data_IF_264053616482
#
_entry.id   IF_264053616482
#
_cell.length_a   1.000
_cell.length_b   1.000
_cell.length_c   1.000
_cell.angle_alpha   90.00
_cell.angle_beta   90.00
_cell.angle_gamma   90.00
#
_symmetry.space_group_name_H-M   'P 1'
#
loop_
_entity.id
_entity.type
_entity.pdbx_description
1 polymer ?
#
# COMPACT_ATOMS: atom_id res chain seq x y z
N UNK A 1 6.44 3.37 12.26
CA UNK A 1 6.15 3.20 13.81
C UNK A 1 6.61 2.62 15.11
N UNK A 2 7.26 2.75 15.75
CA UNK A 2 8.70 2.77 16.74
C UNK A 2 7.72 2.22 17.70
N UNK A 3 7.16 1.25 18.40
CA UNK A 3 6.56 0.56 19.46
C UNK A 3 7.87 0.08 20.41
N UNK A 4 7.76 0.99 21.82
CA UNK A 4 9.26 0.88 22.85
C UNK A 4 8.36 0.09 23.69
N UNK A 5 8.92 -1.10 24.28
CA UNK A 5 8.21 -1.97 25.56
C UNK A 5 9.45 -1.87 26.63
N UNK A 6 9.32 -0.88 27.39
CA UNK A 6 10.52 -0.84 28.82
C UNK A 6 9.37 -1.95 30.02
N UNK A 7 10.04 -2.97 29.58
CA UNK A 7 9.83 -3.93 30.54
C UNK A 7 10.86 -3.58 32.07
N UNK A 8 10.37 -4.16 32.70
CA UNK A 8 11.62 -4.73 34.39
C UNK A 8 12.85 -5.44 34.21
N UNK A 9 12.62 -5.84 33.02
CA UNK A 9 14.25 -6.52 32.47
C UNK A 9 15.19 -5.64 31.72
N UNK A 10 16.33 -5.73 31.96
CA UNK A 10 17.45 -5.29 30.84
C UNK A 10 17.67 -5.25 29.61
N UNK A 11 16.35 -5.89 28.69
CA UNK A 11 16.02 -5.63 27.72
C UNK A 11 15.04 -4.91 26.90
N UNK A 12 15.53 -4.27 25.78
CA UNK A 12 14.66 -3.42 25.07
C UNK A 12 14.34 -3.93 23.99
N UNK A 13 12.89 -4.36 23.54
CA UNK A 13 12.49 -4.90 22.31
C UNK A 13 11.67 -4.16 21.44
N UNK A 14 12.42 -3.28 20.22
CA UNK A 14 11.91 -2.49 18.99
C UNK A 14 11.20 -3.51 18.06
N UNK A 15 10.12 -2.96 17.56
CA UNK A 15 9.87 -3.50 16.04
C UNK A 15 10.07 -2.19 15.13
N UNK A 16 10.87 -2.12 13.69
CA UNK A 16 11.01 -1.78 12.52
C UNK A 16 10.00 -2.03 11.93
N UNK A 17 9.46 -1.04 11.20
CA UNK A 17 8.66 -1.14 9.64
C UNK A 17 9.57 -0.38 8.73
N UNK A 18 10.10 -0.77 7.59
CA UNK A 18 10.15 -0.11 6.76
C UNK A 18 9.27 -0.20 5.59
N UNK A 19 9.06 0.81 4.73
CA UNK A 19 8.29 1.01 3.68
C UNK A 19 9.08 1.14 2.68
N UNK A 20 9.86 0.21 1.37
CA UNK A 20 10.34 0.43 0.71
C UNK A 20 9.53 0.43 -0.87
N UNK A 21 10.87 1.73 -2.03
CA UNK A 21 10.57 2.08 -3.13
C UNK A 21 9.95 0.81 -3.93
N UNK A 22 9.20 1.14 -4.98
CA UNK A 22 8.40 -0.38 -5.84
C UNK A 22 9.59 -0.91 -6.47
N UNK A 23 10.37 -0.35 -6.44
CA UNK A 23 11.91 -0.58 -7.70
C UNK A 23 13.46 -1.27 -6.64
N UNK A 24 12.54 -1.03 -5.16
CA UNK A 24 14.07 -1.68 -4.20
C UNK A 24 13.94 -3.20 -4.13
N UNK A 25 15.04 -3.64 -4.14
CA UNK A 25 15.11 -4.79 -3.87
C UNK A 25 14.93 -5.39 -2.36
N UNK A 26 14.36 -5.62 -1.48
CA UNK A 26 14.03 -6.17 -0.15
C UNK A 26 14.55 -6.59 0.29
N UNK A 27 15.31 -7.81 -0.01
CA UNK A 27 16.91 -8.52 0.64
C UNK A 27 17.72 -7.71 0.74
N UNK A 28 18.31 -7.04 -0.30
CA UNK A 28 19.59 -6.48 -0.10
C UNK A 28 19.40 -5.19 0.86
N UNK A 29 18.22 -4.22 1.03
CA UNK A 29 17.60 -3.67 1.97
C UNK A 29 17.66 -4.05 3.21
N UNK A 30 17.20 -5.08 3.58
CA UNK A 30 17.36 -6.21 4.55
C UNK A 30 18.47 -6.17 5.16
N UNK A 31 19.63 -6.83 4.20
CA UNK A 31 20.97 -6.74 4.55
C UNK A 31 22.17 -5.53 4.86
N UNK A 32 21.63 -4.76 3.97
CA UNK A 32 21.94 -2.69 4.87
C UNK A 32 21.60 -3.04 6.23
N UNK A 33 20.16 -3.13 6.51
CA UNK A 33 19.68 -2.68 7.83
C UNK A 33 20.22 -3.53 8.86
N UNK A 34 20.40 -4.37 8.50
CA UNK A 34 21.15 -5.32 9.51
C UNK A 34 22.33 -5.27 9.96
N UNK A 35 23.52 -4.85 8.44
CA UNK A 35 24.44 -4.41 8.59
C UNK A 35 25.23 -3.64 9.61
N UNK A 36 24.00 -1.92 9.14
CA UNK A 36 23.64 -0.98 10.05
C UNK A 36 23.74 -0.91 11.24
N UNK A 37 22.50 -1.71 11.80
CA UNK A 37 22.28 -1.73 13.10
C UNK A 37 23.21 -2.66 14.05
N UNK A 38 24.01 -3.69 13.17
CA UNK A 38 25.23 -4.52 13.82
C UNK A 38 26.06 -4.38 13.96
N UNK A 39 27.11 -3.31 13.41
CA UNK A 39 28.56 -2.26 13.10
C UNK A 39 28.62 -2.01 14.13
N UNK A 40 28.24 -0.81 14.46
CA UNK A 40 28.55 -0.44 15.89
C UNK A 40 27.57 -0.11 16.93
N UNK A 41 26.78 -0.52 17.28
CA UNK A 41 25.78 -0.28 18.70
C UNK A 41 26.29 0.48 19.22
N UNK A 42 25.44 1.90 19.86
CA UNK A 42 25.96 2.36 20.69
C UNK A 42 26.16 2.01 22.07
N UNK A 43 27.32 2.62 22.58
CA UNK A 43 27.71 2.18 24.19
C UNK A 43 27.38 0.80 24.50
N UNK A 44 28.58 -0.18 23.72
CA UNK A 44 28.82 -1.47 23.49
C UNK A 44 27.22 -2.48 24.07
N UNK A 45 26.28 -1.82 23.59
CA UNK A 45 25.03 -3.13 23.50
C UNK A 45 25.72 -4.15 22.85
N UNK A 46 24.54 -5.31 23.27
CA UNK A 46 24.41 -5.57 22.18
C UNK A 46 23.02 -6.24 21.51
N UNK A 47 23.27 -6.61 20.69
CA UNK A 47 21.86 -5.87 19.52
C UNK A 47 21.49 -7.69 18.84
N UNK A 48 20.94 -8.37 18.90
CA UNK A 48 20.42 -8.88 18.18
C UNK A 48 19.08 -8.63 17.31
N UNK A 49 18.58 -9.42 15.63
CA UNK A 49 17.58 -8.51 14.87
C UNK A 49 16.78 -10.31 14.22
N UNK A 50 15.58 -10.26 14.62
CA UNK A 50 14.87 -11.03 13.92
C UNK A 50 13.79 -10.64 12.75
N UNK A 51 14.37 -11.02 11.81
CA UNK A 51 13.41 -10.44 10.27
C UNK A 51 12.56 -11.38 10.89
N UNK A 52 10.88 -10.59 10.16
CA UNK A 52 9.70 -11.37 10.44
C UNK A 52 9.14 -11.53 8.76
N UNK A 53 9.54 -10.36 8.08
CA UNK A 53 9.40 -11.01 6.63
C UNK A 53 10.08 -9.42 5.31
N UNK A 54 10.13 -9.94 4.56
CA UNK A 54 10.87 -9.02 3.41
C UNK A 54 9.89 -9.34 2.14
N UNK A 55 8.88 -8.32 1.58
CA UNK A 55 8.66 -7.98 0.01
C UNK A 55 8.88 -7.07 -0.68
N UNK A 56 9.06 -7.52 -1.88
CA UNK A 56 9.29 -6.18 -2.91
C UNK A 56 8.10 -5.21 -2.53
N UNK A 57 8.28 -4.17 -3.44
CA UNK A 57 7.05 -3.37 -3.94
C UNK A 57 6.71 -3.90 -5.28
N UNK A 58 5.65 -3.18 -5.57
CA UNK A 58 4.62 -3.31 -6.88
C UNK A 58 5.00 -2.43 -7.91
N UNK A 59 5.44 -1.91 -8.90
CA UNK A 59 5.62 -1.02 -9.62
C UNK A 59 4.34 -1.12 -10.84
N UNK A 60 3.46 -0.37 -10.53
CA UNK A 60 1.95 -0.13 -11.23
C UNK A 60 2.14 -0.46 -12.68
N UNK A 61 1.78 -0.92 -13.53
CA UNK A 61 2.05 -0.48 -15.22
C UNK A 61 1.23 0.64 -15.47
N UNK A 62 1.36 1.49 -16.31
CA UNK A 62 0.62 2.70 -16.76
C UNK A 62 -0.74 1.95 -16.92
N UNK A 63 -1.93 3.40 -16.73
CA UNK A 63 -3.14 2.60 -16.57
C UNK A 63 -3.21 3.08 -18.37
N UNK A 64 -4.11 2.30 -19.29
CA UNK A 64 -4.65 2.59 -20.49
C UNK A 64 -5.21 3.53 -20.73
N UNK A 65 -5.46 4.54 -21.84
CA UNK A 65 -5.91 5.83 -22.49
C UNK A 65 -7.78 5.27 -21.72
N UNK A 66 -7.72 4.32 -22.38
CA UNK A 66 -9.45 3.90 -22.24
C UNK A 66 -9.61 3.83 -20.65
N UNK A 67 -8.96 3.28 -20.11
CA UNK A 67 -9.28 3.02 -18.36
C UNK A 67 -9.36 4.77 -17.78
N UNK A 68 -8.76 4.99 -18.02
CA UNK A 68 -8.05 6.71 -17.69
C UNK A 68 -9.71 7.20 -18.11
N UNK A 69 -9.90 7.37 -19.29
CA UNK A 69 -10.66 8.18 -19.90
C UNK A 69 -12.30 7.90 -19.11
N UNK A 70 -12.16 6.43 -18.71
CA UNK A 70 -13.65 5.65 -18.14
C UNK A 70 -13.53 6.36 -16.79
N UNK A 71 -12.26 6.05 -15.85
CA UNK A 71 -12.23 6.40 -14.24
C UNK A 71 -12.76 8.02 -14.61
N UNK A 72 -12.51 8.74 -15.21
CA UNK A 72 -12.13 10.01 -15.33
C UNK A 72 -13.89 10.68 -15.65
N UNK A 73 -14.86 10.04 -16.40
CA UNK A 73 -16.35 10.08 -16.72
C UNK A 73 -16.74 9.83 -15.55
N UNK A 74 -16.77 8.33 -15.23
CA UNK A 74 -17.68 7.66 -14.29
C UNK A 74 -17.71 8.96 -12.63
N UNK A 75 -16.12 9.31 -12.42
CA UNK A 75 -16.18 10.32 -11.76
C UNK A 75 -16.91 11.25 -11.71
N UNK A 76 -17.05 12.23 -12.53
CA UNK A 76 -17.21 13.46 -13.03
C UNK A 76 -19.03 13.51 -13.24
N UNK A 77 -19.24 12.29 -13.23
CA UNK A 77 -20.75 11.94 -13.19
C UNK A 77 -20.95 11.73 -11.87
N UNK A 78 -20.44 10.84 -11.25
CA UNK A 78 -20.96 10.38 -9.85
C UNK A 78 -20.36 11.17 -8.90
N UNK A 79 -19.09 12.06 -8.79
CA UNK A 79 -18.98 12.56 -7.85
C UNK A 79 -18.98 13.99 -8.24
N UNK A 80 -19.13 14.61 -9.07
CA UNK A 80 -18.54 16.13 -10.25
C UNK A 80 -17.49 16.30 -10.44
N UNK A 81 -16.51 15.43 -10.05
CA UNK A 81 -15.06 15.72 -10.06
C UNK A 81 -14.17 14.79 -10.89
N UNK A 82 -12.94 15.47 -11.65
CA UNK A 82 -12.31 14.13 -12.19
C UNK A 82 -11.38 13.00 -11.36
N UNK A 83 -11.41 12.08 -11.72
CA UNK A 83 -10.70 11.05 -11.06
C UNK A 83 -9.01 11.35 -10.76
N UNK A 84 -8.72 10.72 -9.21
CA UNK A 84 -7.30 11.47 -9.27
C UNK A 84 -6.50 9.98 -8.75
N UNK A 85 -5.33 10.22 -8.76
CA UNK A 85 -4.69 9.01 -7.97
C UNK A 85 -3.92 9.51 -7.42
N UNK A 86 -3.14 8.92 -6.27
CA UNK A 86 -2.07 8.81 -5.30
C UNK A 86 -1.38 7.69 -5.81
N UNK A 87 0.11 7.92 -5.59
CA UNK A 87 0.89 6.93 -5.05
C UNK A 87 0.68 6.51 -3.41
N UNK A 88 0.72 5.08 -3.20
CA UNK A 88 0.38 4.73 -2.01
C UNK A 88 1.76 3.56 -1.58
N UNK A 89 2.18 3.91 -0.21
CA UNK A 89 3.16 3.50 0.48
C UNK A 89 2.90 1.93 0.87
N UNK A 90 2.90 1.19 0.21
CA UNK A 90 2.77 -0.37 0.88
C UNK A 90 2.56 -1.37 -0.11
N UNK A 91 3.67 -2.40 0.73
CA UNK A 91 4.01 -3.71 -0.15
C UNK A 91 2.33 -4.58 0.08
N UNK A 92 1.84 -4.59 -1.26
CA UNK A 92 1.14 -5.51 -1.69
C UNK A 92 1.35 -6.69 -2.51
N UNK A 93 1.50 -8.03 -2.05
CA UNK A 93 2.51 -9.06 -2.37
C UNK A 93 1.73 -9.67 -3.40
N UNK A 94 0.20 -9.45 -3.20
CA UNK A 94 -0.64 -9.77 -4.08
C UNK A 94 -0.96 -9.01 -5.19
N UNK A 95 -0.90 -7.74 -6.16
CA UNK A 95 -0.55 -7.04 -6.50
C UNK A 95 0.52 -7.47 -7.60
N UNK A 96 1.16 -7.70 -6.96
CA UNK A 96 2.85 -7.88 -7.59
C UNK A 96 2.97 -9.08 -8.60
N UNK A 97 2.07 -10.57 -7.73
CA UNK A 97 1.48 -11.53 -8.50
C UNK A 97 0.79 -11.78 -9.34
N UNK A 98 -0.67 -10.87 -9.33
CA UNK A 98 -1.54 -10.68 -10.09
C UNK A 98 -0.78 -9.77 -11.83
N UNK A 99 -0.18 -9.12 -11.63
CA UNK A 99 0.91 -8.01 -12.65
C UNK A 99 1.44 -9.11 -13.44
N UNK A 100 2.66 -9.97 -12.54
CA UNK A 100 3.21 -11.18 -13.13
C UNK A 100 2.42 -11.97 -14.05
N UNK A 101 1.50 -12.61 -13.37
CA UNK A 101 0.89 -13.50 -14.11
C UNK A 101 -0.18 -13.08 -15.03
N UNK A 102 -0.60 -11.65 -15.12
CA UNK A 102 -1.60 -10.99 -16.15
C UNK A 102 -0.89 -9.57 -16.63
N UNK A 103 -0.11 -10.08 -17.29
CA UNK A 103 1.12 -8.76 -17.67
C UNK A 103 -0.46 -7.59 -18.63
N UNK A 104 -1.01 -8.11 -18.88
CA UNK A 104 -1.86 -7.19 -19.90
C UNK A 104 -3.32 -6.60 -19.13
N UNK A 105 -3.60 -7.19 -18.09
CA UNK A 105 -3.93 -6.83 -16.76
C UNK A 105 -4.37 -4.91 -16.95
N UNK A 106 -5.30 -4.52 -16.60
CA UNK A 106 -5.53 -3.43 -16.53
C UNK A 106 -5.99 -3.48 -14.67
N UNK A 107 -5.64 -2.21 -13.54
CA UNK A 107 -5.53 -2.37 -12.43
C UNK A 107 -6.43 -1.00 -11.81
N UNK A 108 -7.34 -1.39 -11.54
CA UNK A 108 -7.74 0.13 -10.84
C UNK A 108 -8.13 -0.50 -9.45
N UNK A 109 -7.32 0.14 -8.30
CA UNK A 109 -7.02 -0.18 -6.66
C UNK A 109 -7.61 0.93 -6.22
N UNK A 110 -8.55 0.84 -5.16
CA UNK A 110 -9.82 1.60 -4.70
C UNK A 110 -9.99 1.88 -3.49
N UNK A 111 -10.54 1.93 -2.76
CA UNK A 111 -11.06 1.86 -1.50
C UNK A 111 -11.87 2.94 -0.91
N UNK A 112 -12.41 2.63 0.31
CA UNK A 112 -13.81 3.56 0.96
C UNK A 112 -13.89 4.19 2.18
N UNK A 113 -11.90 3.99 2.66
CA UNK A 113 -11.28 5.05 3.49
C UNK A 113 -11.60 6.53 3.45
N UNK A 114 -12.36 7.21 3.96
CA UNK A 114 -12.05 8.47 4.19
C UNK A 114 -11.88 9.15 5.40
N UNK A 115 -11.97 10.45 5.16
CA UNK A 115 -11.16 11.46 6.58
C UNK A 115 -12.07 10.70 7.91
N UNK A 116 -11.34 10.73 9.26
CA UNK A 116 -11.82 10.71 10.28
C UNK A 116 -12.39 8.77 10.21
N UNK A 117 -12.01 8.08 9.43
CA UNK A 117 -12.78 6.35 9.35
C UNK A 117 -11.80 5.52 10.41
N UNK A 118 -10.68 6.05 11.26
CA UNK A 118 -9.84 5.74 11.64
C UNK A 118 -9.52 4.08 11.61
N UNK A 119 -8.99 3.77 10.27
CA UNK A 119 -8.46 2.64 9.53
C UNK A 119 -7.28 2.16 10.60
N UNK A 120 -7.53 0.84 10.52
CA UNK A 120 -7.13 0.10 11.88
C UNK A 120 -6.95 0.21 13.06
N UNK A 121 -8.12 1.44 13.81
CA UNK A 121 -8.27 1.45 15.03
C UNK A 121 -9.38 1.36 15.60
N UNK A 122 -9.80 1.53 16.91
CA UNK A 122 -11.39 1.11 17.18
C UNK A 122 -12.06 2.20 16.47
N UNK A 123 -13.21 1.33 16.81
CA UNK A 123 -14.31 1.97 16.12
C UNK A 123 -13.98 2.76 14.41
N UNK A 124 -13.48 1.56 13.49
CA UNK A 124 -13.24 2.09 12.61
C UNK A 124 -14.40 1.98 11.58
N UNK A 125 -14.90 2.75 10.87
CA UNK A 125 -16.19 3.28 10.23
C UNK A 125 -15.83 3.20 8.30
N UNK A 126 -17.41 2.67 7.83
CA UNK A 126 -17.49 3.05 6.33
C UNK A 126 -18.50 3.69 6.46
N UNK A 127 -18.17 4.96 5.39
CA UNK A 127 -18.78 5.78 4.73
C UNK A 127 -19.79 5.30 3.76
N UNK A 128 -21.36 4.39 4.13
CA UNK A 128 -22.09 4.19 2.88
C UNK A 128 -22.44 5.06 2.00
N UNK A 129 -22.83 6.00 2.02
CA UNK A 129 -23.04 7.06 0.83
C UNK A 129 -22.06 6.74 -0.31
N UNK A 130 -20.78 7.11 0.11
CA UNK A 130 -19.46 7.12 -0.62
C UNK A 130 -19.49 5.83 -1.06
N UNK A 131 -19.28 4.92 -0.30
CA UNK A 131 -19.06 3.05 -0.84
C UNK A 131 -20.16 3.03 -1.88
N UNK A 132 -21.73 3.19 -1.79
CA UNK A 132 -22.64 3.33 -3.17
C UNK A 132 -21.80 4.07 -4.06
N UNK A 133 -21.28 5.14 -4.40
CA UNK A 133 -21.13 5.87 -4.99
C UNK A 133 -19.80 5.32 -5.93
N UNK A 134 -19.21 4.85 -5.12
CA UNK A 134 -17.90 4.42 -5.57
C UNK A 134 -18.67 2.78 -6.33
N UNK A 135 -19.06 2.12 -6.04
CA UNK A 135 -19.39 0.78 -6.46
C UNK A 135 -20.30 1.58 -8.13
N UNK A 136 -20.92 2.28 -8.22
CA UNK A 136 -21.63 2.43 -9.18
C UNK A 136 -20.25 3.10 -10.40
N UNK A 137 -19.29 4.21 -9.88
CA UNK A 137 -18.62 4.55 -10.73
C UNK A 137 -17.59 2.78 -11.50
N UNK A 138 -17.30 2.01 -10.45
CA UNK A 138 -17.01 0.64 -10.57
C UNK A 138 -17.79 -0.46 -11.90
N UNK A 139 -19.13 0.07 -11.98
CA UNK A 139 -20.03 -0.23 -12.48
C UNK A 139 -20.17 0.50 -13.87
N UNK A 140 -19.90 1.30 -13.52
CA UNK A 140 -19.77 2.61 -15.33
C UNK A 140 -18.32 1.93 -15.73
N UNK A 141 -17.23 1.79 -15.37
CA UNK A 141 -15.68 1.32 -15.64
C UNK A 141 -16.44 0.47 -16.37
N UNK A 142 -16.55 -0.91 -16.35
CA UNK A 142 -16.58 -2.09 -16.57
C UNK A 142 -17.67 -2.31 -17.61
N UNK A 143 -18.62 -1.10 -17.67
CA UNK A 143 -19.56 -1.24 -18.86
C UNK A 143 -18.76 -0.63 -20.01
N UNK A 144 -17.68 0.55 -19.62
CA UNK A 144 -17.03 0.89 -20.57
C UNK A 144 -16.33 0.45 -21.60
N UNK A 145 -15.39 -0.56 -20.47
CA UNK A 145 -14.69 -1.42 -21.32
C UNK A 145 -15.39 -2.47 -21.98
N UNK A 146 -16.74 -3.42 -22.21
CA UNK A 146 -17.15 -3.58 -23.33
C UNK A 146 -17.41 -2.89 -24.30
N UNK A 147 -17.15 -1.52 -24.81
CA UNK A 147 -17.47 -1.20 -25.84
C UNK A 147 -16.39 -0.35 -26.42
N UNK A 148 -14.95 -0.71 -25.92
CA UNK A 148 -13.70 -1.08 -26.18
C UNK A 148 -13.11 -2.14 -26.87
#
# INVERSE_FOLDING_TARGET
IVRRLVGSEMCIRDSLSFRLPPTADSKKAMQEVEKTLLSDPPNNCEVSLKWEKAANGWNAPSCKPWLNDAMNESSKEIFGKPARAMGEGGTIPFMAMLGEKYPQAQFVITGVLGPNSNAHGPNEFIHIPFAKRLNTCIALILSNYQKN
#
